data_IF_433787486891
#
_entry.id   IF_433787486891
#
_cell.length_a   1.000
_cell.length_b   1.000
_cell.length_c   1.000
_cell.angle_alpha   90.00
_cell.angle_beta   90.00
_cell.angle_gamma   90.00
#
_symmetry.space_group_name_H-M   'P 1'
#
loop_
_entity.id
_entity.type
_entity.pdbx_description
1 polymer ?
#
# COMPACT_ATOMS: atom_id res chain seq x y z
N UNK A 1 14.69 13.13 -13.09
CA UNK A 1 13.76 12.11 -13.04
C UNK A 1 13.94 11.71 -11.03
N UNK A 2 12.87 12.42 -10.77
CA UNK A 2 13.32 11.56 -9.17
C UNK A 2 12.90 10.45 -9.53
N UNK A 3 13.94 9.52 -8.15
CA UNK A 3 13.97 8.45 -8.46
C UNK A 3 12.80 7.74 -8.03
N UNK A 4 12.09 7.18 -7.96
CA UNK A 4 10.63 6.47 -7.05
C UNK A 4 11.18 5.61 -6.35
N UNK A 5 10.63 5.87 -4.68
CA UNK A 5 11.23 5.23 -3.54
C UNK A 5 10.49 4.16 -3.19
N UNK A 6 10.45 2.45 -3.84
CA UNK A 6 9.73 1.70 -3.87
C UNK A 6 10.45 0.96 -2.49
N UNK A 7 9.59 1.07 -1.45
CA UNK A 7 10.13 0.47 -0.07
C UNK A 7 9.41 -0.73 0.23
N UNK A 8 9.98 -1.92 0.28
CA UNK A 8 9.58 -3.80 1.19
C UNK A 8 9.01 -2.74 2.51
N UNK A 9 7.58 -3.58 2.58
CA UNK A 9 6.35 -3.39 3.55
C UNK A 9 6.14 -4.82 4.80
N UNK A 10 6.89 -6.05 3.92
CA UNK A 10 6.81 -7.08 3.91
C UNK A 10 5.46 -8.14 3.18
N UNK A 11 5.68 -9.66 3.38
CA UNK A 11 4.60 -10.17 2.58
C UNK A 11 5.09 -10.03 1.42
N UNK A 12 6.01 -9.91 0.81
CA UNK A 12 6.19 -9.68 -0.75
C UNK A 12 5.54 -8.87 -1.10
N UNK A 13 5.02 -7.71 -0.60
CA UNK A 13 4.08 -6.43 -0.73
C UNK A 13 5.27 -5.06 -0.63
N UNK A 14 5.16 -3.91 -1.27
CA UNK A 14 6.28 -3.25 -1.63
C UNK A 14 5.08 -1.92 -1.99
N UNK A 15 5.67 -1.00 -1.07
CA UNK A 15 4.77 0.46 -1.39
C UNK A 15 5.65 1.60 -1.86
N UNK A 16 4.99 2.48 -2.98
CA UNK A 16 5.58 3.55 -3.40
C UNK A 16 4.57 4.69 -3.66
N UNK A 17 4.70 5.98 -3.88
CA UNK A 17 4.06 7.28 -4.25
C UNK A 17 4.60 7.88 -4.89
N UNK A 18 3.54 8.06 -6.26
CA UNK A 18 3.55 9.04 -7.76
C UNK A 18 3.95 10.58 -7.07
N UNK A 19 3.01 11.15 -5.71
CA UNK A 19 2.88 12.49 -5.70
C UNK A 19 1.09 12.50 -5.47
N UNK A 20 0.17 11.52 -5.78
CA UNK A 20 -1.15 12.07 -5.61
C UNK A 20 -1.12 10.25 -4.46
N UNK A 21 -1.36 9.09 -5.54
CA UNK A 21 -1.31 7.44 -4.86
C UNK A 21 -0.23 6.86 -4.17
N UNK A 22 -0.91 5.89 -2.88
CA UNK A 22 -0.02 5.07 -2.76
C UNK A 22 -0.02 4.35 -3.58
N UNK A 23 1.43 3.47 -3.50
CA UNK A 23 1.11 2.93 -4.90
C UNK A 23 1.73 1.56 -4.12
N UNK A 24 0.68 0.00 -3.94
CA UNK A 24 1.00 -1.28 -3.70
C UNK A 24 0.99 -1.84 -4.47
N UNK A 25 2.40 -2.90 -4.47
CA UNK A 25 2.34 -3.86 -5.48
C UNK A 25 2.95 -5.04 -4.31
N UNK A 26 2.73 -6.18 -4.95
CA UNK A 26 2.94 -7.45 -4.61
C UNK A 26 3.78 -8.13 -5.70
N UNK A 27 4.85 -8.90 -5.04
CA UNK A 27 5.94 -9.30 -6.15
C UNK A 27 6.59 -10.53 -5.58
N UNK A 28 6.33 -11.90 -6.66
CA UNK A 28 6.80 -13.22 -6.11
C UNK A 28 8.06 -13.60 -6.79
N UNK A 29 8.81 -12.57 -6.91
CA UNK A 29 10.27 -12.77 -7.41
C UNK A 29 10.80 -12.64 -9.04
N UNK A 30 10.04 -12.83 -9.57
CA UNK A 30 9.28 -12.85 -11.39
C UNK A 30 9.38 -11.52 -12.05
N UNK A 31 8.86 -10.17 -10.77
CA UNK A 31 8.08 -9.54 -11.28
C UNK A 31 6.65 -8.97 -10.51
N UNK A 32 6.40 -7.68 -10.79
CA UNK A 32 4.81 -6.87 -10.06
C UNK A 32 3.74 -7.80 -10.37
N UNK A 33 3.27 -8.71 -9.85
CA UNK A 33 2.17 -9.65 -9.73
C UNK A 33 1.04 -8.97 -10.00
N UNK A 34 0.47 -8.03 -8.52
CA UNK A 34 -0.65 -6.96 -8.79
C UNK A 34 -0.25 -5.76 -8.31
N UNK A 35 -0.80 -4.39 -8.70
CA UNK A 35 -0.78 -3.72 -8.51
C UNK A 35 -1.77 -2.88 -7.95
N UNK A 36 -2.44 -1.86 -6.75
CA UNK A 36 -2.94 -1.34 -6.48
C UNK A 36 -2.99 0.43 -6.24
N UNK A 37 -3.63 1.01 -6.53
CA UNK A 37 -3.08 2.87 -6.26
C UNK A 37 -4.49 2.95 -5.37
N UNK A 38 -3.59 3.59 -4.26
CA UNK A 38 -4.56 3.90 -3.05
C UNK A 38 -4.54 5.53 -3.54
N UNK A 39 -5.73 6.24 -4.08
CA UNK A 39 -6.50 7.78 -3.75
C UNK A 39 -6.45 8.08 -2.43
N UNK A 40 -5.74 9.42 -1.87
CA UNK A 40 -6.23 9.73 -0.84
C UNK A 40 -7.48 9.22 0.49
N UNK A 41 -8.54 9.28 -0.23
CA UNK A 41 -9.62 9.38 0.30
C UNK A 41 -10.26 7.55 0.34
N UNK A 42 -9.60 6.47 0.12
CA UNK A 42 -9.77 5.59 -0.11
C UNK A 42 -8.16 5.13 0.99
N UNK A 43 -7.09 5.34 1.22
CA UNK A 43 -6.56 5.50 2.19
C UNK A 43 -7.41 5.41 3.41
N UNK A 44 -8.27 6.65 3.93
CA UNK A 44 -8.23 7.45 4.47
C UNK A 44 -9.49 6.10 5.33
N UNK A 45 -10.54 5.30 4.25
CA UNK A 45 -11.48 4.48 4.72
C UNK A 45 -10.31 3.05 5.16
N UNK A 46 -9.44 3.33 4.43
CA UNK A 46 -8.55 1.90 5.22
C UNK A 46 -7.86 1.99 6.44
N UNK A 47 -7.70 3.14 6.57
CA UNK A 47 -7.25 3.68 8.18
C UNK A 47 -8.26 3.63 9.12
N UNK A 48 -9.60 4.14 8.65
CA UNK A 48 -10.87 3.47 9.55
C UNK A 48 -11.48 2.02 9.91
N UNK A 49 -10.85 1.07 8.67
CA UNK A 49 -10.99 -0.20 9.10
C UNK A 49 -10.33 -0.82 9.68
N UNK A 50 -8.83 -0.28 9.60
CA UNK A 50 -7.60 -0.97 10.39
C UNK A 50 -8.25 -0.24 12.07
N UNK A 51 -8.85 0.75 12.49
CA UNK A 51 -9.33 1.62 13.84
C UNK A 51 -10.37 0.47 14.05
N UNK A 52 -11.86 0.10 13.49
CA UNK A 52 -12.27 -0.78 13.50
C UNK A 52 -11.88 -2.55 13.89
N UNK A 53 -11.02 -2.93 13.12
CA UNK A 53 -10.71 -4.16 13.59
C UNK A 53 -9.99 -4.05 15.22
N UNK A 54 -9.08 -3.25 15.40
CA UNK A 54 -8.63 -2.84 16.53
C UNK A 54 -9.17 -2.97 17.68
N UNK A 55 -10.64 -1.95 17.83
CA UNK A 55 -11.22 -2.39 18.91
C UNK A 55 -12.05 -4.20 18.76
N UNK A 56 -12.46 -4.72 17.90
CA UNK A 56 -13.08 -5.74 17.88
C UNK A 56 -12.00 -7.24 18.53
N UNK A 57 -10.72 -6.78 18.13
CA UNK A 57 -10.05 -7.40 19.03
C UNK A 57 -8.86 -7.32 20.32
N UNK A 58 -9.97 -6.55 21.16
CA UNK A 58 -9.88 -5.79 22.20
C UNK A 58 -10.39 -6.75 23.38
#
# INVERSE_FOLDING_TARGET
MSKEIKIYIGDSVYADYDGYHIILTTNNGYGDTNTIALEPSVYDALILFNERIKQENK
#
